data_IF_150772890616
#
_entry.id   IF_150772890616
#
_cell.length_a   1.000
_cell.length_b   1.000
_cell.length_c   1.000
_cell.angle_alpha   90.00
_cell.angle_beta   90.00
_cell.angle_gamma   90.00
#
_symmetry.space_group_name_H-M   'P 1'
#
loop_
_entity.id
_entity.type
_entity.pdbx_description
1 polymer ?
#
# COMPACT_ATOMS: atom_id res chain seq x y z
N UNK A 1 -20.39 -10.12 -11.01
CA UNK A 1 -20.20 -11.28 -9.63
C UNK A 1 -19.24 -10.06 -8.93
N UNK A 2 -19.55 -10.22 -7.32
CA UNK A 2 -18.59 -9.43 -6.87
C UNK A 2 -17.15 -9.62 -6.43
N UNK A 3 -16.19 -8.90 -6.28
CA UNK A 3 -14.89 -8.96 -6.10
C UNK A 3 -14.52 -9.87 -5.14
N UNK A 4 -13.34 -10.48 -5.57
CA UNK A 4 -12.73 -11.54 -4.58
C UNK A 4 -12.42 -10.38 -3.28
N UNK A 5 -12.23 -11.03 -1.91
CA UNK A 5 -11.50 -10.34 -1.26
C UNK A 5 -10.40 -9.41 -0.79
N UNK A 6 -9.34 -10.47 -1.37
CA UNK A 6 -8.29 -9.92 -2.08
C UNK A 6 -7.82 -9.08 -2.57
N UNK A 7 -8.59 -9.10 -3.42
CA UNK A 7 -8.49 -8.03 -4.78
C UNK A 7 -9.00 -6.49 -3.81
N UNK A 8 -9.95 -6.61 -3.13
CA UNK A 8 -10.56 -5.79 -2.88
C UNK A 8 -9.91 -4.99 -1.54
N UNK A 9 -9.31 -5.94 -0.82
CA UNK A 9 -8.27 -5.58 -0.19
C UNK A 9 -6.95 -4.85 -1.11
N UNK A 10 -6.60 -5.17 -1.81
CA UNK A 10 -5.47 -4.91 -2.81
C UNK A 10 -5.75 -3.08 -3.68
N UNK A 11 -7.00 -2.99 -3.57
CA UNK A 11 -7.46 -1.50 -4.26
C UNK A 11 -8.00 -0.56 -3.12
N UNK A 12 -8.33 -1.16 -2.10
CA UNK A 12 -8.60 -0.59 -0.82
C UNK A 12 -7.07 0.36 -0.09
N UNK A 13 -6.08 -0.66 -0.73
CA UNK A 13 -5.04 -0.35 -0.08
C UNK A 13 -4.41 0.97 -1.01
N UNK A 14 -4.48 0.43 -1.87
CA UNK A 14 -3.87 1.23 -3.16
C UNK A 14 -4.39 3.11 -3.15
N UNK A 15 -5.45 2.86 -2.81
CA UNK A 15 -6.84 3.54 -2.48
C UNK A 15 -6.21 4.36 -0.92
N UNK A 16 -5.98 4.03 -0.43
CA UNK A 16 -5.96 4.37 1.41
C UNK A 16 -4.56 4.85 0.66
N UNK A 17 -3.09 4.37 0.50
CA UNK A 17 -1.84 5.15 0.14
C UNK A 17 -2.31 6.53 -0.69
N UNK A 18 -2.92 6.48 -2.07
CA UNK A 18 -3.03 7.54 -2.62
C UNK A 18 -3.72 8.77 -1.95
N UNK A 19 -4.87 8.37 -1.23
CA UNK A 19 -5.54 9.22 0.05
C UNK A 19 -4.50 10.12 0.46
N UNK A 20 -3.26 9.40 1.00
CA UNK A 20 -2.25 10.16 1.78
C UNK A 20 -1.45 11.27 1.08
N UNK A 21 -1.42 11.44 -0.71
CA UNK A 21 -1.11 12.43 -1.50
C UNK A 21 -2.20 13.26 -1.83
N UNK A 22 -3.39 13.11 -1.29
CA UNK A 22 -3.65 14.67 -2.53
C UNK A 22 -3.66 15.71 -2.28
N UNK A 23 -2.79 16.07 -1.89
CA UNK A 23 -2.17 17.63 -1.04
C UNK A 23 -0.90 17.53 -2.38
N UNK A 24 -0.29 16.34 -2.63
CA UNK A 24 0.63 16.59 -3.71
C UNK A 24 0.46 16.20 -5.06
N UNK A 25 -0.42 16.75 -5.77
CA UNK A 25 -0.90 16.39 -7.24
C UNK A 25 -0.12 16.36 -8.33
N UNK A 26 1.39 16.12 -7.89
CA UNK A 26 2.71 15.63 -8.79
C UNK A 26 3.07 14.05 -8.77
N UNK A 27 2.67 14.02 -7.48
CA UNK A 27 2.76 12.19 -6.64
C UNK A 27 2.07 11.31 -7.65
N UNK A 28 2.50 10.15 -8.07
CA UNK A 28 1.93 9.48 -9.22
C UNK A 28 1.98 7.69 -8.10
N UNK A 29 0.77 7.70 -7.48
CA UNK A 29 0.76 6.50 -6.57
C UNK A 29 0.18 4.97 -7.81
N UNK A 30 1.01 4.37 -7.66
CA UNK A 30 0.82 2.89 -8.90
C UNK A 30 0.83 1.48 -8.30
N UNK A 31 0.44 0.58 -8.87
CA UNK A 31 0.38 -0.83 -7.90
C UNK A 31 1.09 -1.76 -8.61
N UNK A 32 2.55 -1.09 -9.47
CA UNK A 32 3.17 -1.76 -10.23
C UNK A 32 4.64 -1.35 -9.80
N UNK A 33 5.24 -2.35 -9.32
CA UNK A 33 6.65 -1.90 -9.47
C UNK A 33 7.21 -0.75 -10.89
N UNK A 34 7.66 0.52 -11.54
CA UNK A 34 8.14 1.27 -12.43
C UNK A 34 9.18 -0.10 -13.33
N UNK A 35 9.08 -0.18 -14.48
CA UNK A 35 9.96 -0.86 -15.10
C UNK A 35 10.40 0.08 -16.25
N UNK A 36 9.92 1.82 -16.82
CA UNK A 36 11.04 2.08 -17.32
C UNK A 36 11.34 3.36 -16.42
N UNK A 37 11.54 4.43 -17.36
CA UNK A 37 11.84 6.04 -16.81
C UNK A 37 10.76 6.28 -16.44
N UNK A 38 11.06 6.67 -14.72
CA UNK A 38 10.69 7.34 -13.29
C UNK A 38 9.90 8.66 -13.92
N UNK A 39 8.61 8.91 -14.06
CA UNK A 39 8.38 10.37 -13.70
C UNK A 39 8.22 10.42 -12.19
N UNK A 40 9.47 11.19 -11.67
CA UNK A 40 9.25 11.43 -10.19
C UNK A 40 8.63 12.38 -9.38
N UNK A 41 7.87 12.37 -8.38
CA UNK A 41 8.19 11.30 -6.94
C UNK A 41 7.41 10.05 -7.54
N UNK A 42 7.40 8.95 -7.85
CA UNK A 42 6.32 8.04 -7.71
C UNK A 42 6.51 7.09 -6.79
N UNK A 43 5.32 6.44 -6.04
CA UNK A 43 4.67 5.60 -5.11
C UNK A 43 4.34 4.38 -5.53
N UNK A 44 4.95 3.24 -5.68
CA UNK A 44 5.13 1.74 -6.42
C UNK A 44 4.07 1.05 -4.80
N UNK A 45 2.97 0.53 -4.75
CA UNK A 45 2.18 -0.21 -3.52
C UNK A 45 1.98 -1.68 -4.95
N UNK A 46 2.63 -2.77 -4.06
CA UNK A 46 2.52 -4.32 -4.71
C UNK A 46 2.47 -5.13 -3.66
N UNK A 47 1.31 -5.72 -3.87
CA UNK A 47 1.07 -6.75 -2.75
C UNK A 47 2.05 -7.91 -3.22
N UNK A 48 2.13 -8.55 -2.05
CA UNK A 48 3.23 -9.17 -1.93
C UNK A 48 3.14 -11.30 -1.62
N UNK A 49 2.18 -10.88 -0.38
CA UNK A 49 1.82 -12.22 -0.01
C UNK A 49 0.41 -12.45 0.38
N UNK A 50 0.05 -13.38 0.78
CA UNK A 50 -1.13 -13.49 1.47
C UNK A 50 -1.19 -15.22 2.31
N UNK A 51 -1.02 -14.95 3.57
CA UNK A 51 -1.38 -16.42 4.35
C UNK A 51 -2.42 -16.45 5.15
N UNK A 52 -3.20 -17.71 4.86
CA UNK A 52 -4.42 -17.76 5.25
C UNK A 52 -4.79 -19.10 6.51
N UNK A 53 -4.81 -18.61 7.62
CA UNK A 53 -5.12 -19.74 8.56
C UNK A 53 -6.10 -20.18 9.03
N UNK A 54 -6.58 -21.22 8.54
CA UNK A 54 -8.31 -21.92 8.84
C UNK A 54 -8.24 -21.78 10.24
N UNK A 55 -9.52 -21.54 10.91
CA UNK A 55 -9.62 -21.05 11.71
C UNK A 55 -9.91 -22.22 13.02
N UNK A 56 -10.35 -22.35 13.71
CA UNK A 56 -11.02 -23.61 15.12
C UNK A 56 -11.77 -24.64 13.66
N UNK A 57 -11.27 -26.11 13.60
CA UNK A 57 -12.27 -27.00 13.06
C UNK A 57 -13.55 -26.75 13.00
N UNK A 58 -14.54 -26.68 11.91
CA UNK A 58 -15.79 -26.22 11.78
C UNK A 58 -16.17 -24.65 12.02
N UNK A 59 -15.11 -24.00 11.81
CA UNK A 59 -15.23 -22.22 12.43
C UNK A 59 -14.52 -21.86 10.25
N UNK A 60 -15.77 -21.30 9.90
CA UNK A 60 -15.79 -20.58 8.75
C UNK A 60 -15.22 -19.42 8.57
N UNK A 61 -14.34 -18.75 9.71
CA UNK A 61 -13.50 -17.67 9.46
C UNK A 61 -12.43 -17.83 8.91
N UNK A 62 -11.64 -17.25 8.49
CA UNK A 62 -10.61 -17.16 7.92
C UNK A 62 -10.06 -16.40 8.36
N UNK A 63 -8.77 -16.20 9.16
CA UNK A 63 -8.07 -15.27 9.30
C UNK A 63 -6.74 -15.40 8.01
N UNK A 64 -6.59 -14.27 8.08
CA UNK A 64 -5.94 -13.72 6.86
C UNK A 64 -4.70 -12.68 6.99
N UNK A 65 -3.27 -13.06 7.03
CA UNK A 65 -2.50 -12.03 6.70
C UNK A 65 -1.98 -11.60 5.33
N UNK A 66 -1.60 -10.25 5.15
CA UNK A 66 -1.13 -9.50 3.67
C UNK A 66 0.13 -8.73 3.99
N UNK A 67 0.52 -8.82 3.28
CA UNK A 67 1.91 -8.41 3.01
C UNK A 67 2.02 -7.63 1.76
N UNK A 68 2.08 -6.26 2.42
CA UNK A 68 2.36 -5.25 0.58
C UNK A 68 4.09 -4.77 1.08
N UNK A 69 4.52 -3.99 0.14
CA UNK A 69 5.52 -3.73 -0.72
C UNK A 69 5.20 -2.14 -0.90
N UNK A 70 5.81 -1.42 -0.27
CA UNK A 70 5.72 0.07 -0.79
C UNK A 70 7.04 1.24 -1.14
N UNK A 71 7.07 1.23 -2.14
CA UNK A 71 8.25 1.64 -2.63
C UNK A 71 8.49 3.27 -2.98
N UNK A 72 8.83 4.53 -2.63
CA UNK A 72 9.15 5.63 -2.95
C UNK A 72 9.85 6.29 -3.33
N UNK A 73 10.23 6.20 -4.66
CA UNK A 73 11.17 7.29 -5.35
C UNK A 73 10.80 8.36 -5.49
N UNK A 74 11.95 9.04 -4.81
CA UNK A 74 12.15 10.90 -5.04
C UNK A 74 12.93 11.33 -5.82
N UNK A 75 12.77 12.48 -5.55
CA UNK A 75 13.62 13.21 -6.22
C UNK A 75 15.09 13.89 -5.23
N UNK A 76 14.79 14.23 -4.01
CA UNK A 76 15.51 14.59 -3.16
C UNK A 76 15.42 13.96 -1.88
N UNK A 77 16.41 13.45 -1.14
CA UNK A 77 16.66 13.14 0.45
C UNK A 77 15.35 13.25 1.17
N UNK A 78 15.03 14.36 1.31
CA UNK A 78 14.10 15.01 2.24
C UNK A 78 12.70 14.58 1.62
N UNK A 79 12.26 14.72 0.52
CA UNK A 79 11.52 14.07 0.06
C UNK A 79 11.08 12.61 -0.31
N UNK A 80 12.03 12.09 -0.03
CA UNK A 80 12.06 10.47 -0.02
C UNK A 80 11.51 10.17 1.64
N UNK A 81 12.24 11.15 2.44
CA UNK A 81 12.31 10.74 4.14
C UNK A 81 10.68 11.04 4.50
N UNK A 82 10.21 12.57 3.71
CA UNK A 82 8.57 13.10 4.51
C UNK A 82 7.70 11.98 4.02
N UNK A 83 7.85 11.67 2.66
CA UNK A 83 6.63 10.46 1.94
C UNK A 83 6.92 9.37 2.94
N UNK A 84 8.09 9.06 2.90
CA UNK A 84 8.09 7.24 3.86
C UNK A 84 7.41 7.64 5.19
N UNK A 85 7.39 8.60 5.84
CA UNK A 85 7.13 8.79 7.25
C UNK A 85 6.23 9.12 7.02
N UNK A 86 5.26 9.93 6.35
CA UNK A 86 3.83 10.50 6.29
C UNK A 86 3.13 8.70 5.91
N UNK A 87 3.65 8.07 5.23
CA UNK A 87 2.93 6.53 4.86
C UNK A 87 3.05 5.85 6.40
N UNK A 88 4.23 5.36 7.18
CA UNK A 88 4.43 4.59 7.77
C UNK A 88 3.78 5.28 9.22
N UNK A 89 3.58 7.07 9.43
CA UNK A 89 2.32 7.46 10.15
C UNK A 89 0.91 6.95 10.19
N UNK A 90 0.75 7.14 8.58
CA UNK A 90 -1.00 6.58 8.21
C UNK A 90 -1.30 5.16 8.55
N UNK A 91 -0.43 4.09 8.40
CA UNK A 91 -0.09 2.73 8.38
C UNK A 91 -0.18 2.15 9.72
N UNK A 92 0.49 3.18 11.08
CA UNK A 92 -0.12 2.96 12.11
C UNK A 92 -1.45 2.82 12.77
N UNK A 93 -2.72 3.03 11.81
CA UNK A 93 -4.26 3.03 11.72
C UNK A 93 -4.92 1.93 11.07
N UNK A 94 -5.94 1.19 11.29
CA UNK A 94 -6.31 0.46 10.60
C UNK A 94 -6.87 0.91 9.11
N UNK A 95 -6.17 0.03 8.60
CA UNK A 95 -6.97 0.30 7.00
C UNK A 95 -8.25 0.03 6.58
N UNK A 96 -9.32 1.06 6.13
CA UNK A 96 -11.12 0.81 6.15
C UNK A 96 -10.57 -0.41 4.51
N UNK A 97 -11.22 -1.30 4.24
CA UNK A 97 -11.51 -2.28 3.37
C UNK A 97 -12.60 -1.79 2.45
N UNK A 98 -12.90 -1.17 1.79
CA UNK A 98 -13.76 -0.32 0.91
C UNK A 98 -14.64 -1.57 -0.46
N UNK A 99 -16.15 -0.89 -0.37
CA UNK A 99 -16.78 -2.00 -1.12
C UNK A 99 -16.70 -0.74 -2.55
N UNK A 100 -15.75 -1.73 -3.45
CA UNK A 100 -15.83 -0.84 -4.97
C UNK A 100 -16.16 -1.39 -5.96
N UNK A 101 -17.44 -2.21 -5.49
CA UNK A 101 -18.21 -2.74 -7.07
C UNK A 101 -18.76 -1.95 -7.82
N UNK A 102 -18.59 -0.76 -7.43
CA UNK A 102 -19.29 0.05 -8.19
C UNK A 102 -18.25 0.71 -9.24
N UNK A 103 -17.02 0.45 -8.79
CA UNK A 103 -15.59 0.63 -9.78
C UNK A 103 -15.14 1.24 -8.79
N UNK A 104 -13.21 1.52 -9.72
CA UNK A 104 -11.79 1.98 -9.02
C UNK A 104 -11.69 2.45 -10.12
N UNK A 105 -11.39 3.95 -9.55
CA UNK A 105 -11.77 5.13 -8.80
C UNK A 105 -12.96 4.77 -8.46
N UNK A 106 -13.54 5.26 -6.95
CA UNK A 106 -14.69 5.34 -6.86
C UNK A 106 -15.45 6.69 -7.43
N UNK A 107 -16.89 6.81 -7.70
CA UNK A 107 -17.28 7.87 -8.47
C UNK A 107 -18.04 8.70 -6.86
N UNK A 108 -18.82 8.01 -5.87
CA UNK A 108 -19.40 8.07 -5.08
C UNK A 108 -18.47 7.37 -4.31
N UNK A 109 -18.78 7.77 -2.52
CA UNK A 109 -18.30 7.45 -1.01
C UNK A 109 -18.49 5.92 -0.85
N UNK A 110 -17.74 4.81 -1.13
CA UNK A 110 -17.48 3.81 -0.89
C UNK A 110 -18.01 3.57 0.63
N UNK A 111 -19.13 1.98 0.80
CA UNK A 111 -18.83 1.82 2.24
C UNK A 111 -17.98 1.43 2.99
N UNK A 112 -17.74 0.89 3.89
CA UNK A 112 -16.36 0.14 4.52
C UNK A 112 -17.65 -1.12 4.92
N UNK A 113 -16.56 -2.45 4.33
CA UNK A 113 -16.71 -3.57 4.64
C UNK A 113 -16.32 -3.69 5.92
N UNK A 114 -14.60 -4.06 6.38
CA UNK A 114 -14.13 -4.61 7.51
C UNK A 114 -12.95 -3.62 7.67
N UNK A 115 -12.07 -3.81 7.94
CA UNK A 115 -10.71 -3.75 8.47
C UNK A 115 -9.17 -4.06 8.33
N UNK A 116 -8.26 -3.52 7.68
CA UNK A 116 -7.24 -4.50 8.16
C UNK A 116 -6.38 -3.93 8.92
N UNK A 117 -6.14 -4.98 10.24
CA UNK A 117 -5.31 -4.14 11.38
C UNK A 117 -3.85 -4.67 10.85
N UNK A 118 -3.20 -2.99 11.64
CA UNK A 118 -1.61 -3.13 11.26
C UNK A 118 -0.75 -4.47 12.44
N UNK A 119 0.11 -5.10 11.77
CA UNK A 119 0.77 -6.13 12.25
C UNK A 119 2.33 -6.49 12.64
N UNK A 120 2.59 -5.44 11.50
CA UNK A 120 4.32 -5.28 11.42
C UNK A 120 4.24 -3.94 10.59
N UNK A 121 4.86 -3.14 10.78
CA UNK A 121 5.75 -2.14 9.34
C UNK A 121 7.49 -1.72 9.93
N UNK A 122 7.59 -2.14 8.35
CA UNK A 122 9.12 -1.98 8.06
C UNK A 122 9.81 -1.02 7.44
N UNK A 123 10.43 -0.09 7.76
CA UNK A 123 10.95 0.60 6.55
C UNK A 123 12.55 0.91 6.57
N UNK A 124 13.06 0.74 5.29
CA UNK A 124 14.41 0.90 5.08
C UNK A 124 14.69 2.06 3.90
N UNK A 125 15.75 2.95 3.92
CA UNK A 125 16.28 3.37 3.44
C UNK A 125 17.54 2.42 2.28
N UNK A 126 16.63 2.69 0.84
CA UNK A 126 17.81 1.78 -0.17
C UNK A 126 19.16 2.73 -0.54
N UNK A 127 19.58 2.88 0.03
CA UNK A 127 21.51 3.24 -0.41
C UNK A 127 21.60 3.20 -1.84
N UNK A 128 21.52 4.08 -3.12
CA UNK A 128 22.26 3.90 -4.52
C UNK A 128 23.18 4.61 -4.51
N UNK A 129 24.40 3.56 -5.27
CA UNK A 129 25.45 4.02 -5.60
C UNK A 129 25.30 5.62 -5.88
N UNK A 130 26.21 6.71 -5.95
CA UNK A 130 26.05 8.16 -6.25
C UNK A 130 25.86 8.22 -7.65
N UNK A 131 26.58 7.50 -8.23
CA UNK A 131 26.54 7.40 -9.98
C UNK A 131 25.14 6.93 -10.68
N UNK A 132 24.66 6.02 -9.65
CA UNK A 132 23.75 5.59 -10.05
C UNK A 132 21.81 6.65 -9.83
N UNK A 133 22.57 7.33 -8.63
CA UNK A 133 21.31 8.22 -8.24
C UNK A 133 20.32 8.99 -9.37
N UNK A 134 21.39 9.52 -10.54
CA UNK A 134 20.25 10.08 -11.65
C UNK A 134 19.33 8.83 -11.81
N UNK A 135 19.83 7.43 -11.99
CA UNK A 135 19.15 6.17 -12.78
C UNK A 135 17.75 5.76 -11.90
N UNK A 136 17.93 6.16 -10.69
CA UNK A 136 17.61 4.99 -9.06
C UNK A 136 16.91 6.05 -8.82
N UNK A 137 17.09 7.11 -8.74
CA UNK A 137 16.65 8.29 -7.83
C UNK A 137 16.78 7.78 -6.17
N UNK A 138 16.10 8.72 -5.19
CA UNK A 138 16.13 8.60 -4.02
C UNK A 138 14.94 7.25 -3.41
N UNK A 139 15.75 6.23 -3.06
CA UNK A 139 14.85 5.31 -2.69
C UNK A 139 14.55 4.84 -1.24
N UNK A 140 12.97 4.58 -0.83
CA UNK A 140 12.79 4.05 0.30
C UNK A 140 11.77 2.65 -0.09
N UNK A 141 11.89 1.82 0.91
CA UNK A 141 11.10 0.55 0.92
C UNK A 141 10.32 0.27 2.27
N UNK A 142 9.40 0.43 1.85
CA UNK A 142 8.21 0.09 3.20
C UNK A 142 7.87 -1.24 2.82
N UNK A 143 7.99 -2.17 4.31
CA UNK A 143 6.99 -3.44 4.30
C UNK A 143 6.19 -3.41 5.00
N UNK A 144 5.08 -3.73 5.04
CA UNK A 144 3.83 -3.48 5.73
C UNK A 144 2.80 -5.00 5.56
N UNK A 145 2.36 -5.30 6.84
CA UNK A 145 2.06 -6.35 6.90
C UNK A 145 0.79 -6.42 8.20
N UNK A 146 -0.45 -6.58 7.75
CA UNK A 146 -1.63 -6.69 8.42
C UNK A 146 -2.62 -7.77 8.36
N UNK A 147 -3.44 -7.80 9.41
CA UNK A 147 -4.47 -9.06 8.99
C UNK A 147 -5.98 -8.26 8.97
N UNK A 148 -6.62 -9.30 8.65
CA UNK A 148 -7.78 -9.34 8.11
C UNK A 148 -8.61 -9.11 9.35
N UNK A 149 -9.27 -8.18 9.73
CA UNK A 149 -10.72 -8.02 10.97
C UNK A 149 -11.98 -8.38 10.14
N UNK A 150 -12.05 -9.22 9.96
CA UNK A 150 -13.68 -9.18 9.96
C UNK A 150 -14.63 -9.59 10.81
N UNK A 151 -15.60 -8.60 10.79
CA UNK A 151 -16.47 -8.85 12.11
C UNK A 151 -17.32 -10.04 11.87
#
# INVERSE_FOLDING_TARGET
>A
MPMLAERVEDLSFLYFIQNQFLDFPGVAVVNAFPKDDLTTPTISVVAKSIELFPGELGNAKQMAIRTWDIDVFAETITQRDEFAYRIINALQYPVSVLDFNMGFPPTVTPSQLYCLKPQAIRMDNIDVDAELVSKFYYRNWVNYTAYRDKL
#
